data_IF_485641406324
#
_entry.id   IF_485641406324
#
_cell.length_a   1.000
_cell.length_b   1.000
_cell.length_c   1.000
_cell.angle_alpha   90.00
_cell.angle_beta   90.00
_cell.angle_gamma   90.00
#
_symmetry.space_group_name_H-M   'P 1'
#
loop_
_entity.id
_entity.type
_entity.pdbx_description
1 polymer ?
#
# COMPACT_ATOMS: atom_id res chain seq x y z
N UNK A 1 -43.23 66.67 13.88
CA UNK A 1 -42.95 66.01 14.36
C UNK A 1 -42.75 64.81 14.40
N UNK A 2 -42.11 63.37 14.40
CA UNK A 2 -40.88 63.03 14.78
C UNK A 2 -40.79 62.31 14.57
N UNK A 3 -38.56 61.74 14.93
CA UNK A 3 -38.09 60.91 14.31
C UNK A 3 -39.09 59.42 15.03
N UNK A 4 -38.01 58.51 14.43
CA UNK A 4 -37.17 57.54 15.05
C UNK A 4 -36.89 56.28 14.39
N UNK A 5 -35.80 55.98 13.68
CA UNK A 5 -34.53 55.44 13.85
C UNK A 5 -35.18 53.40 13.42
N UNK A 6 -33.63 53.48 12.55
CA UNK A 6 -33.81 52.02 11.88
C UNK A 6 -33.29 50.98 13.02
N UNK A 7 -33.29 49.84 13.24
CA UNK A 7 -32.51 48.61 13.66
C UNK A 7 -32.01 48.14 12.22
N UNK A 8 -30.52 48.26 12.10
CA UNK A 8 -29.85 47.18 10.96
C UNK A 8 -29.71 46.10 11.62
N UNK A 9 -29.87 45.14 10.74
CA UNK A 9 -29.57 43.55 10.85
C UNK A 9 -28.52 43.50 9.59
N UNK A 10 -27.65 42.54 10.75
CA UNK A 10 -26.68 42.44 9.92
C UNK A 10 -26.60 41.55 8.44
N UNK A 11 -25.94 41.60 7.81
CA UNK A 11 -25.96 40.90 6.20
C UNK A 11 -25.24 39.07 7.02
N UNK A 12 -26.01 38.30 6.83
CA UNK A 12 -25.00 36.61 6.85
C UNK A 12 -25.39 36.77 5.03
N UNK A 13 -24.86 36.80 4.64
CA UNK A 13 -24.35 36.18 3.29
C UNK A 13 -24.03 34.80 3.35
N UNK A 14 -24.95 33.70 3.08
CA UNK A 14 -25.34 32.66 2.39
C UNK A 14 -24.23 32.69 0.90
N UNK A 15 -23.68 32.84 1.61
CA UNK A 15 -23.13 32.50 -0.20
C UNK A 15 -23.32 31.43 -0.95
N UNK A 16 -23.78 31.13 -1.80
CA UNK A 16 -24.41 30.15 -3.01
C UNK A 16 -22.64 29.06 -3.06
N UNK A 17 -22.81 28.11 -2.59
CA UNK A 17 -21.54 27.10 -2.58
C UNK A 17 -22.58 26.14 -3.17
N UNK A 18 -22.56 26.27 -4.44
CA UNK A 18 -23.26 24.84 -5.35
C UNK A 18 -22.01 24.18 -5.08
N UNK A 19 -22.30 23.20 -5.36
CA UNK A 19 -20.99 22.20 -5.40
C UNK A 19 -20.63 21.97 -7.09
N UNK A 20 -19.50 21.51 -7.07
CA UNK A 20 -19.08 21.44 -8.77
C UNK A 20 -19.71 20.49 -9.20
N UNK A 21 -20.42 20.33 -10.03
CA UNK A 21 -20.80 19.33 -11.20
C UNK A 21 -20.10 18.36 -11.13
N UNK A 22 -19.98 17.24 -10.60
CA UNK A 22 -18.87 16.05 -11.03
C UNK A 22 -19.64 15.25 -12.13
N UNK A 23 -18.77 15.78 -13.29
CA UNK A 23 -18.51 15.06 -14.71
C UNK A 23 -18.31 13.68 -14.69
N UNK A 24 -19.41 12.99 -15.09
CA UNK A 24 -19.41 11.41 -14.71
C UNK A 24 -18.11 10.48 -14.72
N UNK A 25 -17.11 11.22 -15.64
CA UNK A 25 -16.14 10.21 -16.68
C UNK A 25 -14.81 10.17 -15.85
N UNK A 26 -14.65 10.17 -14.34
CA UNK A 26 -13.32 10.17 -13.60
C UNK A 26 -13.20 9.60 -12.36
N UNK A 27 -14.65 8.65 -11.88
CA UNK A 27 -14.50 8.19 -10.79
C UNK A 27 -14.30 6.79 -10.41
N UNK A 28 -13.72 6.08 -11.07
CA UNK A 28 -13.11 4.45 -11.14
C UNK A 28 -12.06 4.04 -11.06
N UNK A 29 -10.88 5.02 -9.86
CA UNK A 29 -10.09 5.02 -9.01
C UNK A 29 -10.64 5.05 -7.91
N UNK A 30 -10.42 3.70 -6.95
CA UNK A 30 -10.73 3.97 -5.67
C UNK A 30 -11.93 3.74 -4.86
N UNK A 31 -12.75 2.77 -5.74
CA UNK A 31 -13.99 2.33 -4.47
C UNK A 31 -13.23 1.63 -3.92
N UNK A 32 -13.13 1.89 -2.27
CA UNK A 32 -12.48 1.05 -0.92
C UNK A 32 -13.02 -0.39 -1.23
N UNK A 33 -12.07 -1.14 -1.06
CA UNK A 33 -12.53 -2.79 -1.58
C UNK A 33 -13.69 -3.06 -0.12
N UNK A 34 -14.67 -3.22 -0.05
CA UNK A 34 -15.59 -3.22 0.62
C UNK A 34 -15.51 -4.89 1.54
N UNK A 35 -15.66 -5.32 2.89
CA UNK A 35 -15.35 -6.36 3.32
C UNK A 35 -17.02 -6.74 3.05
N UNK A 36 -17.12 -7.98 3.37
CA UNK A 36 -18.61 -8.83 3.39
C UNK A 36 -19.89 -8.43 4.62
N UNK A 37 -19.85 -7.30 5.08
CA UNK A 37 -20.36 -6.39 5.91
C UNK A 37 -20.78 -5.04 5.49
N UNK A 38 -20.46 -4.80 3.96
CA UNK A 38 -19.75 -3.54 3.75
C UNK A 38 -19.22 -2.58 3.86
N UNK A 39 -18.29 -2.69 4.77
CA UNK A 39 -17.37 -2.16 5.23
C UNK A 39 -16.04 -1.87 4.14
N UNK A 40 -15.63 -0.62 4.34
CA UNK A 40 -14.37 -0.62 3.70
C UNK A 40 -13.15 -1.09 4.72
N UNK A 41 -12.47 -2.15 3.72
CA UNK A 41 -11.53 -3.02 4.09
C UNK A 41 -10.15 -2.35 3.14
N UNK A 42 -8.90 -2.63 4.01
CA UNK A 42 -7.65 -2.33 3.58
C UNK A 42 -6.96 -3.81 2.90
N UNK A 43 -7.54 -5.17 3.11
CA UNK A 43 -7.05 -6.36 2.39
C UNK A 43 -6.86 -6.06 1.22
N UNK A 44 -5.43 -6.65 0.68
CA UNK A 44 -5.06 -6.56 -0.62
C UNK A 44 -5.20 -8.31 -0.95
N UNK A 45 -5.70 -9.24 0.11
CA UNK A 45 -5.67 -10.37 -0.22
C UNK A 45 -6.67 -11.12 -1.12
N UNK A 46 -6.41 -11.26 -2.37
CA UNK A 46 -7.67 -11.67 -3.32
C UNK A 46 -8.13 -13.36 -2.83
N UNK A 47 -7.42 -14.36 -2.90
CA UNK A 47 -7.67 -15.48 -2.52
C UNK A 47 -8.83 -15.15 -1.27
N UNK A 48 -8.25 -14.57 -0.12
CA UNK A 48 -8.68 -14.65 1.50
C UNK A 48 -10.19 -14.10 0.72
N UNK A 49 -10.92 -13.30 0.40
CA UNK A 49 -11.88 -12.31 -0.15
C UNK A 49 -12.59 -13.13 -0.74
N UNK A 50 -12.20 -13.82 -1.87
CA UNK A 50 -13.15 -14.82 -2.88
C UNK A 50 -13.73 -15.97 -1.62
N UNK A 51 -12.78 -16.50 -0.84
CA UNK A 51 -13.29 -17.57 0.16
C UNK A 51 -14.85 -17.29 1.07
N UNK A 52 -13.95 -15.95 1.45
CA UNK A 52 -15.35 -15.16 2.10
C UNK A 52 -16.36 -14.65 1.47
N UNK A 53 -16.40 -14.22 0.30
CA UNK A 53 -17.80 -13.77 -0.66
C UNK A 53 -18.35 -15.37 -1.25
N UNK A 54 -17.31 -16.44 -1.50
CA UNK A 54 -18.60 -17.16 -1.43
C UNK A 54 -19.18 -18.30 -0.03
N UNK A 55 -18.27 -18.59 0.86
CA UNK A 55 -19.40 -18.87 1.79
C UNK A 55 -20.37 -17.92 2.42
N UNK A 56 -20.44 -16.47 2.45
CA UNK A 56 -21.83 -15.63 2.02
C UNK A 56 -22.87 -15.86 0.58
N UNK A 57 -22.25 -16.08 0.12
CA UNK A 57 -22.90 -16.51 -0.97
C UNK A 57 -24.08 -17.61 -1.20
N UNK A 58 -23.23 -18.90 -0.50
CA UNK A 58 -23.48 -20.17 -0.01
C UNK A 58 -24.70 -19.86 1.22
N UNK A 59 -24.38 -19.13 2.19
CA UNK A 59 -25.49 -19.26 2.94
C UNK A 59 -26.68 -18.16 2.37
N UNK A 60 -26.58 -17.15 1.59
CA UNK A 60 -27.71 -16.37 0.83
C UNK A 60 -28.31 -17.29 0.05
N UNK A 61 -27.69 -18.45 -0.61
CA UNK A 61 -28.77 -19.17 -1.28
C UNK A 61 -28.70 -20.37 -0.98
N UNK A 62 -28.60 -21.01 0.38
CA UNK A 62 -29.33 -21.92 1.18
C UNK A 62 -29.82 -21.82 1.95
N UNK A 63 -29.97 -20.19 2.40
CA UNK A 63 -30.46 -20.16 3.88
C UNK A 63 -30.05 -20.63 5.20
N UNK A 64 -29.16 -21.78 4.69
CA UNK A 64 -28.65 -22.42 5.83
C UNK A 64 -27.54 -21.07 6.83
N UNK A 65 -27.75 -20.80 7.95
CA UNK A 65 -26.11 -20.53 8.88
C UNK A 65 -25.92 -21.67 9.08
N UNK A 66 -24.79 -21.59 9.97
CA UNK A 66 -23.87 -22.56 11.16
C UNK A 66 -25.07 -23.68 11.31
N UNK A 67 -24.78 -24.80 11.58
CA UNK A 67 -25.03 -26.30 12.28
C UNK A 67 -25.25 -26.00 13.93
N UNK A 68 -25.90 -25.82 14.31
CA UNK A 68 -26.03 -26.09 15.77
C UNK A 68 -24.64 -26.78 16.60
N UNK A 69 -24.50 -27.87 15.76
CA UNK A 69 -23.19 -28.72 16.42
C UNK A 69 -21.80 -27.57 15.78
N UNK A 70 -22.25 -27.08 14.87
CA UNK A 70 -20.77 -26.09 14.47
C UNK A 70 -21.09 -24.70 15.57
N UNK A 71 -22.37 -24.31 15.30
CA UNK A 71 -22.22 -23.28 16.80
C UNK A 71 -21.84 -23.40 18.65
N UNK A 72 -21.87 -24.56 18.64
CA UNK A 72 -21.88 -25.63 19.86
C UNK A 72 -20.02 -25.27 19.65
N UNK A 73 -19.61 -26.09 18.73
CA UNK A 73 -18.38 -25.94 18.93
C UNK A 73 -17.47 -24.88 18.81
N UNK A 74 -18.02 -23.40 17.97
CA UNK A 74 -17.54 -22.27 18.36
C UNK A 74 -17.52 -21.82 19.83
N UNK A 75 -18.80 -22.21 20.70
CA UNK A 75 -18.78 -21.99 21.88
C UNK A 75 -17.60 -22.46 22.96
N UNK A 76 -17.76 -23.55 22.43
CA UNK A 76 -16.59 -24.38 23.56
C UNK A 76 -15.18 -24.55 22.93
N UNK A 77 -14.84 -23.54 22.08
CA UNK A 77 -13.91 -23.12 21.44
C UNK A 77 -13.23 -21.46 21.95
N UNK A 78 -14.49 -21.06 22.35
CA UNK A 78 -14.36 -19.66 22.69
C UNK A 78 -14.56 -19.13 23.99
N UNK A 79 -14.36 -19.88 25.08
CA UNK A 79 -14.06 -19.92 26.10
C UNK A 79 -12.83 -19.87 27.12
N UNK A 80 -11.96 -20.15 25.92
CA UNK A 80 -10.59 -20.57 26.35
C UNK A 80 -9.65 -19.08 25.85
N UNK A 81 -10.35 -18.34 24.92
CA UNK A 81 -9.20 -17.67 23.70
C UNK A 81 -9.74 -16.37 24.01
N UNK A 82 -9.00 -15.40 24.58
CA UNK A 82 -8.76 -13.90 24.56
C UNK A 82 -9.19 -13.47 22.88
N UNK A 83 -10.39 -13.27 22.79
CA UNK A 83 -10.60 -12.63 21.37
C UNK A 83 -10.08 -11.23 21.43
N UNK A 84 -9.31 -11.22 20.58
CA UNK A 84 -8.07 -10.08 20.05
C UNK A 84 -9.38 -9.11 19.10
N UNK A 85 -10.47 -8.35 19.80
CA UNK A 85 -11.28 -7.46 19.24
C UNK A 85 -10.00 -6.53 18.70
N UNK A 86 -9.62 -6.32 17.27
CA UNK A 86 -9.63 -4.88 16.80
C UNK A 86 -10.76 -3.83 16.94
N UNK A 87 -10.09 -2.94 18.30
CA UNK A 87 -11.04 -1.71 18.10
C UNK A 87 -11.33 -1.12 16.97
N UNK A 88 -12.81 -0.88 16.68
CA UNK A 88 -13.32 -0.18 15.62
C UNK A 88 -13.13 1.21 15.69
N UNK A 89 -11.99 1.50 15.70
CA UNK A 89 -11.51 3.07 15.63
C UNK A 89 -10.91 2.99 14.44
N UNK A 90 -10.27 4.27 14.14
CA UNK A 90 -9.40 4.46 12.86
C UNK A 90 -8.12 4.16 13.27
N UNK A 91 -7.41 3.21 12.98
CA UNK A 91 -6.14 3.13 13.57
C UNK A 91 -5.14 4.38 13.94
N UNK A 92 -4.87 4.22 15.03
CA UNK A 92 -3.65 5.60 15.37
C UNK A 92 -3.06 6.03 14.37
N UNK A 93 -2.18 6.80 14.01
CA UNK A 93 -1.73 7.37 13.14
C UNK A 93 -0.03 6.63 13.36
N UNK A 94 -0.09 6.02 12.03
CA UNK A 94 0.94 5.09 11.85
C UNK A 94 2.51 5.99 12.99
N UNK A 95 3.28 5.73 13.73
CA UNK A 95 4.30 6.47 14.10
C UNK A 95 5.48 6.49 12.60
N UNK A 96 6.00 7.86 12.56
CA UNK A 96 6.22 8.37 11.34
C UNK A 96 7.58 7.16 11.47
N UNK A 97 7.81 6.52 10.03
CA UNK A 97 9.03 5.46 10.42
C UNK A 97 10.04 6.33 10.01
N UNK A 98 10.72 5.50 11.25
CA UNK A 98 12.26 6.15 11.48
C UNK A 98 12.61 6.21 9.95
N UNK A 99 13.84 7.23 9.82
CA UNK A 99 14.40 7.30 8.69
C UNK A 99 15.13 5.64 8.64
N UNK A 100 15.17 4.79 7.17
CA UNK A 100 15.45 3.69 7.22
C UNK A 100 17.12 3.96 7.42
N UNK A 101 17.62 3.37 7.86
CA UNK A 101 19.38 3.43 8.16
C UNK A 101 19.55 2.81 6.65
N UNK A 102 20.93 4.06 6.38
CA UNK A 102 21.49 3.29 4.95
C UNK A 102 22.20 2.61 4.51
N UNK A 103 22.18 1.94 3.67
CA UNK A 103 22.50 0.60 3.34
C UNK A 103 24.06 0.53 3.67
N UNK A 104 24.55 -0.51 4.17
CA UNK A 104 26.27 -0.18 4.34
C UNK A 104 26.70 -0.68 2.85
N UNK A 105 26.12 -1.23 2.20
CA UNK A 105 26.66 -1.48 0.49
C UNK A 105 26.52 -0.55 -0.44
N UNK A 106 26.01 0.91 -0.26
CA UNK A 106 25.68 2.02 -0.87
C UNK A 106 27.22 2.57 -1.02
N UNK A 107 27.78 3.31 -1.91
CA UNK A 107 29.05 4.19 -1.80
C UNK A 107 29.08 5.46 -1.26
N UNK A 108 29.81 6.21 -0.91
CA UNK A 108 29.24 7.62 -0.52
C UNK A 108 28.37 8.49 -0.77
N UNK A 109 27.92 9.48 -0.15
CA UNK A 109 26.82 10.00 -0.68
C UNK A 109 27.86 11.11 -1.46
N UNK A 110 26.81 11.48 -2.79
CA UNK A 110 27.85 12.11 -3.82
C UNK A 110 28.35 11.50 -5.18
N UNK A 111 28.76 9.87 -4.54
CA UNK A 111 29.28 8.75 -5.78
C UNK A 111 28.49 9.12 -7.10
N UNK A 112 28.71 8.72 -8.17
CA UNK A 112 28.06 8.67 -9.88
C UNK A 112 28.72 7.20 -9.62
N UNK A 113 27.52 6.43 -9.76
CA UNK A 113 27.48 4.98 -10.13
C UNK A 113 26.99 4.97 -12.02
N UNK A 114 27.90 4.47 -12.56
CA UNK A 114 27.90 4.44 -13.75
C UNK A 114 27.26 2.94 -13.99
N UNK A 115 25.93 3.10 -15.13
CA UNK A 115 25.62 1.73 -15.44
C UNK A 115 25.37 1.55 -16.87
N UNK A 116 25.99 1.13 -17.11
CA UNK A 116 26.02 0.68 -18.87
C UNK A 116 24.34 -0.76 -18.97
N UNK A 117 23.47 -0.01 -19.97
CA UNK A 117 22.08 -1.08 -19.80
C UNK A 117 21.70 -1.18 -21.97
N UNK A 118 21.19 -1.68 -22.25
CA UNK A 118 20.81 -1.71 -23.74
C UNK A 118 21.74 -0.42 -24.51
N UNK A 119 23.12 -0.63 -24.35
CA UNK A 119 23.83 0.29 -25.98
C UNK A 119 24.03 1.44 -24.58
N UNK A 120 22.58 2.35 -23.74
CA UNK A 120 23.13 3.57 -22.86
C UNK A 120 23.73 3.45 -21.94
N UNK A 121 24.45 4.36 -21.20
CA UNK A 121 25.24 4.37 -20.31
C UNK A 121 24.38 5.74 -18.64
N UNK A 122 23.78 4.81 -18.07
CA UNK A 122 22.98 5.58 -16.76
C UNK A 122 23.71 6.08 -15.68
N UNK A 123 23.76 7.23 -15.79
CA UNK A 123 24.44 7.95 -14.44
C UNK A 123 23.55 8.29 -13.29
N UNK A 124 23.87 7.55 -12.29
CA UNK A 124 23.15 7.63 -11.30
C UNK A 124 24.15 8.06 -9.72
N UNK A 125 23.65 9.43 -9.40
CA UNK A 125 24.26 9.86 -8.11
C UNK A 125 23.56 9.63 -7.03
N UNK A 126 24.38 9.10 -6.05
CA UNK A 126 24.12 8.60 -4.67
C UNK A 126 23.70 10.15 -3.62
N UNK A 127 22.52 10.43 -3.12
CA UNK A 127 22.08 11.36 -1.93
C UNK A 127 21.48 10.97 -0.87
N UNK A 128 21.92 11.95 0.35
CA UNK A 128 21.72 11.06 1.57
C UNK A 128 19.98 10.26 1.52
N UNK A 129 19.06 11.07 0.86
CA UNK A 129 17.96 10.52 1.20
C UNK A 129 17.75 9.11 -0.41
N UNK A 130 18.49 8.71 -1.03
CA UNK A 130 17.76 8.37 -1.97
C UNK A 130 19.35 8.37 -3.18
N UNK A 131 18.56 8.75 -4.81
CA UNK A 131 19.04 8.57 -5.82
C UNK A 131 18.91 9.72 -6.18
N UNK A 132 19.43 10.82 -7.56
CA UNK A 132 19.07 11.18 -8.54
C UNK A 132 19.46 10.15 -9.80
N UNK A 133 18.51 10.29 -10.75
CA UNK A 133 19.14 10.04 -12.00
C UNK A 133 18.20 10.76 -13.30
N UNK A 134 19.18 11.45 -14.48
CA UNK A 134 18.30 11.80 -15.39
C UNK A 134 17.76 13.34 -14.82
N UNK A 135 18.16 13.75 -13.53
CA UNK A 135 17.94 15.47 -12.60
C UNK A 135 16.73 15.45 -11.75
N UNK A 136 15.91 14.13 -11.99
CA UNK A 136 14.98 13.39 -11.11
C UNK A 136 15.55 12.31 -9.67
N UNK A 137 14.83 12.71 -8.16
CA UNK A 137 14.79 12.35 -7.40
C UNK A 137 14.35 10.49 -7.17
N UNK A 138 14.95 10.00 -6.65
CA UNK A 138 14.27 8.56 -6.95
C UNK A 138 14.44 8.49 -5.20
N UNK A 139 13.70 7.26 -4.73
CA UNK A 139 13.84 6.94 -3.46
C UNK A 139 14.47 5.42 -3.06
N UNK A 140 14.27 4.88 -4.67
CA UNK A 140 15.34 3.23 -4.22
C UNK A 140 15.94 3.26 -5.80
N UNK A 141 17.41 2.71 -5.77
CA UNK A 141 17.74 2.07 -7.14
C UNK A 141 16.61 0.63 -7.96
N UNK A 142 15.98 0.05 -6.86
CA UNK A 142 14.95 -0.80 -7.92
C UNK A 142 14.02 0.45 -8.44
N UNK A 143 13.33 1.40 -8.10
CA UNK A 143 12.65 2.24 -9.00
C UNK A 143 13.43 2.68 -10.29
N UNK A 144 14.49 3.31 -10.15
CA UNK A 144 15.77 3.65 -11.20
C UNK A 144 15.85 2.69 -12.67
N UNK A 145 15.98 1.17 -11.65
CA UNK A 145 16.18 -0.22 -12.36
C UNK A 145 14.53 -0.19 -13.18
N UNK A 146 13.55 -0.36 -12.45
CA UNK A 146 12.31 -0.06 -12.82
C UNK A 146 11.92 0.68 -14.33
N UNK A 147 12.21 2.03 -14.04
CA UNK A 147 12.45 3.16 -15.24
C UNK A 147 12.81 2.94 -16.08
N UNK A 148 14.34 2.32 -16.70
CA UNK A 148 14.91 2.32 -17.42
C UNK A 148 14.67 0.80 -17.61
N UNK A 149 14.26 -0.32 -17.54
CA UNK A 149 14.10 -1.95 -17.77
C UNK A 149 12.66 -2.24 -18.23
N UNK A 150 11.93 -1.04 -17.59
CA UNK A 150 10.31 -1.39 -17.42
C UNK A 150 9.78 -2.71 -16.63
N UNK A 151 10.54 -3.30 -16.48
CA UNK A 151 10.50 -4.73 -15.23
C UNK A 151 10.85 -4.31 -13.66
N UNK A 152 10.76 -5.22 -12.13
CA UNK A 152 11.27 -4.89 -11.62
C UNK A 152 12.59 -5.88 -11.31
N UNK A 153 13.49 -5.07 -11.07
CA UNK A 153 14.88 -5.96 -10.88
C UNK A 153 15.11 -5.46 -9.25
N UNK A 154 16.12 -6.23 -8.73
CA UNK A 154 17.23 -6.06 -7.53
C UNK A 154 17.68 -4.93 -7.89
N UNK A 155 17.62 -3.79 -7.43
CA UNK A 155 18.54 -2.34 -7.70
C UNK A 155 20.12 -2.75 -7.37
N UNK A 156 20.56 -3.33 -6.23
CA UNK A 156 21.75 -2.90 -5.93
C UNK A 156 22.18 -4.22 -6.97
N UNK A 157 21.73 -5.18 -7.49
CA UNK A 157 22.03 -5.92 -8.53
C UNK A 157 22.42 -5.04 -9.74
N UNK A 158 21.67 -5.03 -10.26
CA UNK A 158 21.47 -4.05 -11.45
C UNK A 158 22.24 -3.45 -11.79
N UNK A 159 22.44 -2.15 -10.36
CA UNK A 159 23.38 -1.05 -10.06
C UNK A 159 25.29 -1.61 -9.81
N UNK A 160 25.58 -2.35 -10.27
CA UNK A 160 26.67 -3.33 -9.97
C UNK A 160 27.10 -3.71 -8.75
N UNK A 161 25.92 -3.13 -7.41
CA UNK A 161 26.70 -2.77 -5.87
C UNK A 161 26.67 -4.33 -5.13
N UNK A 162 26.57 -5.35 -6.18
CA UNK A 162 26.15 -7.00 -5.32
C UNK A 162 26.37 -7.90 -6.43
N UNK A 163 27.56 -8.87 -6.27
CA UNK A 163 27.64 -9.96 -7.18
C UNK A 163 26.72 -11.03 -6.78
N UNK A 164 25.89 -11.93 -7.94
CA UNK A 164 25.07 -12.94 -7.37
C UNK A 164 26.32 -14.30 -6.81
N UNK A 165 25.59 -14.69 -5.78
CA UNK A 165 26.13 -15.53 -4.79
C UNK A 165 26.04 -16.83 -6.30
N UNK A 166 27.18 -17.75 -6.55
CA UNK A 166 26.94 -18.71 -7.29
C UNK A 166 26.43 -19.76 -6.72
N UNK A 167 25.22 -20.74 -6.41
CA UNK A 167 24.92 -21.47 -6.02
C UNK A 167 26.22 -22.94 -6.44
N UNK A 168 26.95 -23.18 -5.37
CA UNK A 168 27.15 -24.44 -5.68
C UNK A 168 26.66 -25.58 -5.04
N UNK A 169 26.67 -26.68 -7.00
CA UNK A 169 25.93 -27.29 -7.34
C UNK A 169 26.68 -28.36 -6.34
N UNK A 170 25.92 -29.06 -5.50
CA UNK A 170 26.87 -30.38 -4.67
C UNK A 170 27.09 -31.03 -6.11
N UNK A 171 28.67 -31.81 -5.43
CA UNK A 171 29.37 -32.80 -5.87
C UNK A 171 28.46 -33.88 -5.72
N UNK A 172 27.80 -34.33 -5.93
CA UNK A 172 27.27 -35.91 -6.07
C UNK A 172 28.37 -36.96 -6.54
N UNK A 173 29.16 -37.50 -5.30
CA UNK A 173 30.18 -38.46 -5.10
C UNK A 173 29.15 -39.76 -5.72
N UNK A 174 29.57 -40.26 -6.86
CA UNK A 174 29.39 -41.57 -7.70
C UNK A 174 30.28 -42.60 -6.89
N UNK A 175 30.01 -43.42 -5.76
CA UNK A 175 30.70 -44.85 -5.17
C UNK A 175 30.41 -45.51 -6.01
N UNK A 176 31.58 -46.35 -6.75
CA UNK A 176 31.09 -47.48 -7.35
C UNK A 176 31.27 -48.76 -6.58
#
# INVERSE_FOLDING_TARGET
MGSFMRPRLVSLGLSRNRPPSASPAGVLSYLPCCDLHGRATRARNRPWLIKRLSYRTQELMTGLSLSAEAEQRIADLGEDEPVRLRDEGDPPPLPEPPAKPRDPRLPPVGTVIRRAHKGEVHEITVLDDGFEYEGRHYTSLSTIAREVTGTSWNGFLWAGLTKRKKRKRGDAGEDG
#
